data_IF_733187314900
#
_entry.id   IF_733187314900
#
_cell.length_a   1.000
_cell.length_b   1.000
_cell.length_c   1.000
_cell.angle_alpha   90.00
_cell.angle_beta   90.00
_cell.angle_gamma   90.00
#
_symmetry.space_group_name_H-M   'P 1'
#
loop_
_entity.id
_entity.type
_entity.pdbx_description
1 polymer ?
#
# COMPACT_ATOMS: atom_id res chain seq x y z
N UNK A 1 19.71 -31.20 36.80
CA UNK A 1 20.26 -29.90 36.07
C UNK A 1 19.20 -29.25 35.11
N UNK A 2 18.99 -28.53 34.82
CA UNK A 2 18.23 -28.01 34.24
C UNK A 2 18.81 -27.36 33.02
N UNK A 3 18.55 -28.52 32.09
CA UNK A 3 19.00 -28.16 30.23
C UNK A 3 18.10 -27.24 29.93
N UNK A 4 19.15 -25.87 29.77
CA UNK A 4 18.42 -24.44 29.17
C UNK A 4 18.42 -24.50 27.55
N UNK A 5 17.23 -24.91 27.07
CA UNK A 5 17.46 -24.72 25.44
C UNK A 5 17.54 -23.32 25.11
N UNK A 6 18.51 -23.20 24.03
CA UNK A 6 19.23 -22.16 23.50
C UNK A 6 18.52 -21.68 22.03
N UNK A 7 17.36 -21.02 22.16
CA UNK A 7 16.59 -20.83 20.97
C UNK A 7 17.88 -19.81 20.06
N UNK A 8 18.26 -20.67 19.18
CA UNK A 8 19.09 -20.00 18.12
C UNK A 8 18.17 -19.22 17.00
N UNK A 9 17.79 -17.82 16.87
CA UNK A 9 17.58 -16.66 16.08
C UNK A 9 18.42 -16.88 14.88
N UNK A 10 18.15 -17.44 13.62
CA UNK A 10 18.55 -17.58 12.91
C UNK A 10 18.11 -16.67 11.77
N UNK A 11 18.40 -15.57 11.81
CA UNK A 11 18.07 -14.66 10.51
C UNK A 11 18.50 -15.04 9.03
N UNK A 12 17.51 -15.81 8.27
CA UNK A 12 17.52 -16.15 6.94
C UNK A 12 17.33 -15.12 6.44
N UNK A 13 18.34 -14.54 5.58
CA UNK A 13 18.06 -13.48 4.64
C UNK A 13 17.51 -14.55 2.94
N UNK A 14 16.38 -14.16 3.17
CA UNK A 14 15.83 -14.78 1.65
C UNK A 14 16.04 -14.11 0.83
N UNK A 15 16.78 -14.18 -0.28
CA UNK A 15 16.89 -13.41 -1.42
C UNK A 15 15.40 -13.12 -2.59
N UNK A 16 15.03 -11.90 -1.87
CA UNK A 16 14.19 -11.77 -3.29
C UNK A 16 13.91 -11.77 -5.11
N UNK A 17 13.81 -12.20 -5.96
CA UNK A 17 13.60 -12.20 -7.27
C UNK A 17 12.23 -12.00 -7.79
N UNK A 18 11.60 -10.45 -7.47
CA UNK A 18 11.07 -10.20 -8.45
C UNK A 18 11.02 -8.80 -8.32
N UNK A 19 11.12 -8.41 -9.48
CA UNK A 19 11.39 -6.72 -10.12
C UNK A 19 10.06 -6.27 -9.97
N UNK A 20 9.90 -5.39 -8.60
CA UNK A 20 9.40 -4.02 -8.43
C UNK A 20 10.36 -3.28 -7.58
N UNK A 21 11.62 -3.33 -8.59
CA UNK A 21 12.62 -2.03 -7.56
C UNK A 21 12.15 -0.82 -6.95
N UNK A 22 11.49 -0.93 -5.63
CA UNK A 22 11.68 0.70 -5.50
C UNK A 22 11.28 0.02 -3.63
N UNK A 23 11.84 0.60 -2.51
CA UNK A 23 11.91 0.22 -1.14
C UNK A 23 11.79 -2.10 -0.73
N UNK A 24 12.96 -1.80 0.22
CA UNK A 24 13.11 -2.76 0.37
C UNK A 24 12.66 -2.78 1.73
N UNK A 25 11.75 -2.66 2.18
CA UNK A 25 10.85 -2.19 3.33
C UNK A 25 9.42 -2.95 3.12
N UNK A 26 8.98 -4.05 3.15
CA UNK A 26 8.03 -4.86 2.72
C UNK A 26 7.36 -4.67 4.50
N UNK A 27 5.76 -4.69 5.01
CA UNK A 27 5.17 -4.89 6.05
C UNK A 27 5.00 -6.03 6.52
N UNK A 28 4.88 -7.18 6.04
CA UNK A 28 5.15 -8.71 6.23
C UNK A 28 6.35 -8.86 6.51
N UNK A 29 6.39 -9.31 7.65
CA UNK A 29 7.79 -10.20 8.20
C UNK A 29 7.94 -11.78 8.65
N UNK A 30 8.70 -13.08 7.47
CA UNK A 30 8.50 -14.08 8.12
C UNK A 30 9.22 -14.62 8.63
N UNK A 31 9.13 -14.65 10.11
CA UNK A 31 10.10 -15.67 10.55
C UNK A 31 10.02 -17.07 10.58
N UNK A 32 10.90 -17.69 10.95
CA UNK A 32 11.08 -19.03 10.69
C UNK A 32 11.98 -19.31 12.34
N UNK A 33 10.90 -20.97 12.68
CA UNK A 33 11.21 -21.60 13.73
C UNK A 33 11.55 -23.30 13.25
N UNK A 34 12.29 -23.46 14.40
CA UNK A 34 12.72 -25.30 13.96
C UNK A 34 12.49 -26.24 14.88
N UNK A 35 11.12 -27.52 14.49
CA UNK A 35 11.17 -28.12 15.78
C UNK A 35 12.25 -29.56 15.77
N UNK A 36 12.24 -30.02 16.49
CA UNK A 36 13.51 -31.28 16.72
C UNK A 36 13.26 -32.16 15.99
N UNK A 37 12.04 -32.69 15.34
CA UNK A 37 11.88 -32.81 13.91
C UNK A 37 12.02 -32.94 13.02
N UNK A 38 12.97 -31.53 12.81
CA UNK A 38 13.39 -30.93 11.47
C UNK A 38 12.28 -30.32 10.76
N UNK A 39 10.89 -30.27 11.09
CA UNK A 39 9.86 -29.43 10.59
C UNK A 39 10.20 -27.30 10.39
N UNK A 40 10.65 -27.40 9.74
CA UNK A 40 10.46 -25.88 9.69
C UNK A 40 9.20 -25.02 9.59
N UNK A 41 8.76 -24.32 10.44
CA UNK A 41 7.60 -23.45 10.87
C UNK A 41 7.97 -21.85 9.99
N UNK A 42 7.20 -21.68 9.38
CA UNK A 42 6.94 -20.26 9.18
C UNK A 42 5.77 -19.51 9.85
N UNK A 43 6.45 -17.96 10.46
CA UNK A 43 5.30 -17.58 11.09
C UNK A 43 5.34 -15.89 10.30
N UNK A 44 4.40 -15.52 10.00
CA UNK A 44 3.94 -13.97 9.14
C UNK A 44 3.45 -13.14 10.15
N UNK A 45 4.42 -12.24 10.18
CA UNK A 45 3.32 -10.92 11.32
C UNK A 45 3.37 -9.66 10.21
N UNK A 46 2.23 -9.17 10.21
CA UNK A 46 1.86 -8.05 9.02
C UNK A 46 2.47 -6.87 10.98
N UNK A 47 3.33 -5.57 10.52
CA UNK A 47 3.43 -4.81 11.27
C UNK A 47 2.65 -3.41 10.31
N UNK A 48 1.97 -3.56 9.08
CA UNK A 48 0.74 -2.40 8.65
C UNK A 48 -0.30 -2.38 9.34
N UNK A 49 -0.98 -1.35 9.84
CA UNK A 49 -2.01 -0.50 10.25
C UNK A 49 -3.10 -0.64 9.73
N UNK A 50 -3.37 -1.97 8.77
CA UNK A 50 -3.97 -2.63 7.60
C UNK A 50 -3.67 -4.19 6.88
N UNK A 51 -5.55 -4.18 6.88
CA UNK A 51 -5.25 -5.91 6.40
C UNK A 51 -4.09 -5.94 5.30
N UNK A 52 -3.17 -6.60 5.17
CA UNK A 52 -2.46 -7.49 3.73
C UNK A 52 -2.78 -8.75 3.61
N UNK A 53 -3.37 -8.69 1.67
CA UNK A 53 -3.14 -10.04 1.42
C UNK A 53 -1.44 -10.54 1.25
N UNK A 54 -1.61 -11.73 1.58
CA UNK A 54 -0.15 -12.16 1.35
C UNK A 54 -0.65 -13.53 0.16
N UNK A 55 0.52 -13.59 -0.45
CA UNK A 55 0.74 -14.96 -1.70
C UNK A 55 2.06 -15.86 -1.33
N UNK A 56 2.18 -17.04 -0.97
CA UNK A 56 3.41 -17.87 -0.54
C UNK A 56 3.71 -18.81 -1.58
N UNK A 57 4.51 -19.28 -2.13
CA UNK A 57 4.39 -20.39 -3.06
C UNK A 57 6.25 -20.19 -2.87
N UNK A 58 6.08 -21.93 -3.16
CA UNK A 58 7.55 -22.83 -2.93
C UNK A 58 7.96 -23.53 -4.20
N UNK A 59 9.05 -23.65 -4.40
CA UNK A 59 9.94 -24.56 -5.13
C UNK A 59 10.29 -26.05 -4.37
N UNK A 60 9.73 -27.00 -4.23
CA UNK A 60 10.18 -28.00 -3.29
C UNK A 60 11.14 -29.02 -4.21
N UNK A 61 12.85 -29.04 -3.85
CA UNK A 61 13.73 -29.44 -4.61
C UNK A 61 13.89 -31.16 -4.16
N UNK A 62 13.88 -31.33 -2.73
CA UNK A 62 14.11 -32.37 -2.59
C UNK A 62 13.82 -32.58 -0.60
N UNK A 63 13.30 -33.82 -1.05
CA UNK A 63 12.96 -34.23 0.83
C UNK A 63 12.26 -33.68 1.71
N UNK A 64 11.01 -32.68 0.80
CA UNK A 64 10.21 -32.09 1.91
C UNK A 64 8.85 -32.13 1.21
N UNK A 65 7.91 -32.01 2.11
CA UNK A 65 6.42 -31.63 1.89
C UNK A 65 6.03 -30.16 2.66
N UNK A 66 5.36 -29.72 2.53
CA UNK A 66 4.55 -28.13 2.85
C UNK A 66 3.36 -28.20 3.57
N UNK A 67 2.70 -28.17 4.70
CA UNK A 67 1.80 -28.01 5.21
C UNK A 67 1.36 -26.63 5.71
N UNK A 68 0.03 -26.14 5.64
CA UNK A 68 -0.73 -26.92 4.24
C UNK A 68 0.15 -26.69 2.58
N UNK A 69 -0.36 -27.65 2.01
CA UNK A 69 0.62 -27.47 0.26
C UNK A 69 0.56 -25.71 -0.56
N UNK A 70 1.57 -25.91 -1.00
CA UNK A 70 1.42 -24.11 -1.56
C UNK A 70 1.30 -24.40 -2.98
N UNK A 71 0.86 -23.02 -3.73
CA UNK A 71 1.08 -21.99 -2.83
C UNK A 71 -0.44 -21.71 -2.19
N UNK A 72 -0.51 -20.95 -1.16
CA UNK A 72 -1.10 -20.44 -0.21
C UNK A 72 -1.82 -19.10 -0.16
N UNK A 73 -2.97 -18.35 -0.34
CA UNK A 73 -3.39 -16.91 -0.03
C UNK A 73 -3.48 -16.64 1.69
N UNK A 74 -3.49 -15.65 1.69
CA UNK A 74 -3.80 -15.37 3.43
C UNK A 74 -4.22 -14.04 3.76
N UNK A 75 -4.93 -13.37 4.36
CA UNK A 75 -5.07 -12.10 4.84
C UNK A 75 -4.71 -12.10 6.35
N UNK A 76 -3.42 -11.74 6.30
CA UNK A 76 -2.98 -10.91 7.72
C UNK A 76 -4.00 -9.53 8.27
N UNK A 77 -4.56 -9.60 9.27
CA UNK A 77 -4.91 -8.52 9.94
C UNK A 77 -3.76 -7.40 10.45
N UNK A 78 -4.46 -6.28 10.82
CA UNK A 78 -3.16 -5.24 11.26
C UNK A 78 -2.48 -5.51 12.31
N UNK A 79 -1.24 -5.68 12.45
CA UNK A 79 -0.49 -6.30 13.46
C UNK A 79 -0.52 -7.58 13.89
N UNK A 80 -1.35 -8.80 12.98
CA UNK A 80 -1.56 -9.88 13.53
C UNK A 80 0.48 -10.56 13.46
N UNK A 81 0.25 -11.70 13.99
CA UNK A 81 1.30 -12.76 14.04
C UNK A 81 0.65 -14.13 13.53
N UNK A 82 0.58 -14.72 12.19
CA UNK A 82 0.07 -16.03 12.30
C UNK A 82 1.37 -17.26 11.58
N UNK A 83 0.63 -18.44 12.13
CA UNK A 83 1.93 -19.84 11.27
C UNK A 83 1.03 -19.98 10.66
N UNK A 84 1.59 -19.26 8.81
CA UNK A 84 1.40 -19.64 7.66
C UNK A 84 1.24 -21.14 6.90
N UNK A 85 2.63 -21.67 7.25
CA UNK A 85 3.07 -22.79 6.44
C UNK A 85 4.22 -23.21 7.39
N UNK A 86 4.19 -24.82 7.00
CA UNK A 86 5.85 -25.78 7.20
C UNK A 86 5.83 -26.21 6.02
N UNK A 87 7.34 -26.38 6.71
CA UNK A 87 8.12 -27.67 5.49
C UNK A 87 8.62 -28.24 6.28
N UNK A 88 8.29 -29.82 6.07
CA UNK A 88 8.10 -30.62 6.58
C UNK A 88 9.17 -32.06 6.17
N UNK A 89 10.57 -31.90 6.24
CA UNK A 89 11.29 -33.58 6.18
C UNK A 89 10.39 -34.65 5.55
N UNK A 90 10.57 -35.57 4.53
CA UNK A 90 9.95 -36.59 4.43
C UNK A 90 10.89 -37.73 4.75
N UNK A 91 12.01 -37.84 4.85
CA UNK A 91 12.71 -38.42 5.79
C UNK A 91 13.93 -37.72 6.42
N UNK A 92 14.12 -37.71 7.66
CA UNK A 92 14.60 -37.37 9.05
C UNK A 92 16.06 -36.87 8.40
N UNK A 93 16.02 -38.00 7.95
CA UNK A 93 18.12 -38.64 8.00
C UNK A 93 18.31 -37.92 6.62
N UNK A 94 17.57 -37.31 5.40
CA UNK A 94 18.51 -36.66 4.18
C UNK A 94 18.04 -35.52 4.32
N UNK A 95 18.98 -34.40 3.63
CA UNK A 95 18.92 -32.72 3.30
C UNK A 95 17.41 -32.57 2.59
N UNK A 96 16.94 -31.56 3.64
CA UNK A 96 15.38 -30.47 3.03
C UNK A 96 15.72 -29.69 2.88
N UNK A 97 15.52 -29.64 0.50
CA UNK A 97 16.02 -28.83 0.17
C UNK A 97 14.99 -27.86 -0.26
N UNK A 98 14.46 -26.30 -0.34
CA UNK A 98 13.80 -25.95 -1.51
C UNK A 98 13.82 -24.25 -1.06
N UNK A 99 13.35 -23.84 -2.40
CA UNK A 99 12.78 -22.17 -1.94
C UNK A 99 11.41 -21.69 -2.22
N UNK A 100 11.37 -20.72 -0.80
CA UNK A 100 9.90 -19.82 -1.49
C UNK A 100 10.02 -18.26 -1.58
N UNK A 101 9.28 -17.78 -1.75
CA UNK A 101 9.21 -16.49 -1.95
C UNK A 101 7.70 -15.94 -1.66
N UNK A 102 7.21 -14.82 -1.59
CA UNK A 102 6.03 -14.22 -1.03
C UNK A 102 5.23 -13.22 -1.85
N UNK A 103 4.39 -12.47 -2.49
CA UNK A 103 4.08 -11.39 -2.56
C UNK A 103 3.21 -10.64 -1.32
N UNK A 104 2.98 -9.56 -1.32
CA UNK A 104 1.83 -8.80 -0.63
C UNK A 104 1.56 -7.94 -0.91
N UNK A 105 0.48 -7.39 -1.11
CA UNK A 105 -1.28 -6.36 -1.38
C UNK A 105 -1.80 -5.90 -0.29
N UNK A 106 -1.35 -4.62 -0.15
CA UNK A 106 -2.35 -3.54 0.96
C UNK A 106 -4.11 -4.31 0.28
N UNK A 107 -4.41 -4.08 1.84
CA UNK A 107 -6.35 -4.23 1.58
C UNK A 107 -6.73 -6.09 1.54
N UNK A 108 -7.81 -5.49 2.26
CA UNK A 108 -8.73 -7.23 1.88
C UNK A 108 -9.13 -7.03 0.63
N UNK A 109 -8.70 -8.16 -0.04
CA UNK A 109 -9.33 -8.46 -1.30
C UNK A 109 -10.80 -8.49 -1.41
N UNK A 110 -11.75 -8.89 0.02
CA UNK A 110 -13.43 -8.72 0.15
C UNK A 110 -13.41 -7.29 -0.39
N UNK A 111 -13.11 -5.99 0.59
CA UNK A 111 -13.26 -5.09 0.58
C UNK A 111 -14.61 -5.15 -1.21
N UNK A 112 -15.49 -4.26 -0.54
CA UNK A 112 -16.40 -3.99 -1.57
C UNK A 112 -16.95 -2.41 -1.57
N UNK A 113 -16.74 -1.17 -3.03
CA UNK A 113 -16.81 -0.22 -2.71
C UNK A 113 -18.05 0.07 -2.86
N UNK A 114 -18.72 0.79 -2.04
CA UNK A 114 -20.51 1.26 -2.62
C UNK A 114 -19.95 2.93 -3.64
N UNK A 115 -20.34 2.78 -4.58
CA UNK A 115 -20.68 3.53 -5.74
C UNK A 115 -21.07 4.99 -5.29
N UNK A 116 -21.96 4.73 -4.72
CA UNK A 116 -22.41 6.05 -3.84
C UNK A 116 -21.50 6.94 -2.79
N UNK A 117 -20.28 6.14 -2.84
CA UNK A 117 -19.32 7.04 -1.93
C UNK A 117 -18.72 8.73 -2.61
N UNK A 118 -19.20 9.02 -1.83
CA UNK A 118 -18.26 10.55 -2.44
C UNK A 118 -17.32 11.20 -1.85
N UNK A 119 -16.45 11.70 -2.19
CA UNK A 119 -14.78 12.30 -1.69
C UNK A 119 -15.42 13.73 -1.59
N UNK A 120 -15.39 14.60 -0.70
CA UNK A 120 -14.69 15.68 -0.90
C UNK A 120 -13.45 16.54 -1.71
N UNK A 121 -13.80 17.50 -1.87
CA UNK A 121 -12.66 18.10 -2.80
C UNK A 121 -11.82 18.56 -1.74
N UNK A 122 -10.01 18.10 -2.14
CA UNK A 122 -8.96 18.14 -1.19
C UNK A 122 -8.17 19.32 -0.93
N UNK A 123 -8.43 20.59 -0.79
CA UNK A 123 -8.22 21.84 -0.58
C UNK A 123 -9.42 22.60 0.03
N UNK A 124 -9.13 24.01 0.06
CA UNK A 124 -9.80 25.29 0.82
C UNK A 124 -11.16 25.68 0.22
N UNK A 125 -11.54 26.47 0.94
CA UNK A 125 -12.64 27.15 0.27
C UNK A 125 -12.64 28.26 -0.06
N UNK A 126 -12.64 28.66 -1.00
CA UNK A 126 -12.42 30.16 -2.24
C UNK A 126 -11.40 29.58 -3.18
N UNK A 127 -11.72 28.49 -3.01
CA UNK A 127 -9.71 27.61 -3.93
C UNK A 127 -10.43 27.32 -5.82
N UNK A 128 -9.75 27.68 -6.44
CA UNK A 128 -9.94 26.75 -7.45
C UNK A 128 -8.78 26.84 -8.38
N UNK A 129 -8.87 25.15 -8.90
CA UNK A 129 -7.53 24.59 -9.09
C UNK A 129 -8.29 23.32 -10.67
N UNK A 130 -7.18 23.37 -11.82
CA UNK A 130 -7.69 22.69 -12.81
C UNK A 130 -7.21 21.22 -12.65
N UNK A 131 -8.02 20.18 -13.52
CA UNK A 131 -7.33 18.61 -13.20
C UNK A 131 -6.53 18.87 -14.69
N UNK A 132 -5.87 18.44 -14.42
CA UNK A 132 -4.56 18.67 -15.18
C UNK A 132 -4.58 16.81 -16.25
N UNK A 133 -4.78 15.97 -15.52
CA UNK A 133 -4.97 14.57 -16.19
C UNK A 133 -6.19 13.95 -14.92
N UNK A 134 -7.12 13.30 -15.76
CA UNK A 134 -8.26 12.65 -15.33
C UNK A 134 -8.13 10.85 -15.33
N UNK A 135 -9.08 10.58 -14.92
CA UNK A 135 -8.90 8.96 -15.55
C UNK A 135 -8.88 8.31 -16.70
N UNK A 136 -8.47 7.19 -16.39
CA UNK A 136 -7.66 6.91 -18.06
C UNK A 136 -7.07 7.94 -18.64
N UNK A 137 -5.71 9.20 -18.06
CA UNK A 137 -5.06 9.65 -19.00
C UNK A 137 -3.85 9.36 -19.37
N UNK A 138 -3.05 9.44 -20.42
CA UNK A 138 -2.12 8.87 -21.45
C UNK A 138 -0.82 9.39 -20.99
N UNK A 139 -0.45 9.90 -19.76
CA UNK A 139 0.47 10.43 -19.24
C UNK A 139 1.29 9.31 -17.83
N UNK A 140 0.56 9.16 -17.25
CA UNK A 140 1.03 8.35 -15.82
C UNK A 140 -0.09 7.34 -15.06
N UNK A 141 -1.39 7.75 -16.16
CA UNK A 141 -3.02 7.45 -15.81
C UNK A 141 -3.20 5.96 -16.40
N UNK A 142 -2.24 5.20 -16.40
CA UNK A 142 -2.08 3.69 -17.64
C UNK A 142 -2.05 2.44 -16.92
N UNK A 143 -1.83 2.54 -15.61
CA UNK A 143 -1.52 1.33 -15.13
C UNK A 143 -2.78 1.03 -14.09
N UNK A 144 -2.83 0.10 -13.65
CA UNK A 144 -4.03 -0.55 -12.53
C UNK A 144 -4.05 0.17 -11.45
N UNK A 145 -2.95 0.77 -10.86
CA UNK A 145 -2.79 1.68 -9.67
C UNK A 145 -3.72 2.44 -9.55
N UNK A 146 -2.76 3.56 -11.00
CA UNK A 146 -3.63 4.82 -11.35
C UNK A 146 -4.21 4.76 -12.27
N UNK A 147 -5.06 3.75 -13.12
CA UNK A 147 -5.80 4.65 -13.66
C UNK A 147 -6.80 4.94 -13.92
N UNK A 148 -7.50 5.13 -12.18
CA UNK A 148 -8.81 6.34 -12.02
C UNK A 148 -7.92 7.43 -10.73
N UNK A 149 -6.46 7.67 -11.38
CA UNK A 149 -6.17 8.87 -10.97
C UNK A 149 -6.50 10.29 -11.15
N UNK A 150 -6.09 11.18 -10.18
CA UNK A 150 -6.68 12.78 -11.31
C UNK A 150 -5.34 13.81 -10.53
N UNK A 151 -5.00 14.31 -11.33
CA UNK A 151 -3.73 14.96 -11.45
C UNK A 151 -3.96 16.78 -11.39
N UNK A 152 -4.69 17.23 -9.87
CA UNK A 152 -5.00 18.61 -9.69
C UNK A 152 -4.17 19.64 -9.87
N UNK A 153 -4.00 20.26 -10.75
CA UNK A 153 -2.46 21.69 -10.60
C UNK A 153 -2.93 22.99 -9.41
N UNK A 154 -1.56 22.46 -8.68
CA UNK A 154 -2.15 23.48 -7.45
C UNK A 154 -0.76 23.89 -7.45
N UNK A 155 -0.07 25.59 -7.15
CA UNK A 155 0.88 25.60 -6.29
C UNK A 155 1.26 25.03 -5.61
N UNK A 156 2.67 24.40 -4.89
CA UNK A 156 3.27 23.75 -3.98
C UNK A 156 2.97 24.56 -2.56
N UNK A 157 2.86 24.39 -1.50
CA UNK A 157 2.56 24.81 -0.20
C UNK A 157 0.53 24.83 -0.22
N UNK A 158 0.26 24.63 -0.97
CA UNK A 158 -1.61 24.62 -1.08
C UNK A 158 -2.17 23.56 0.37
N UNK A 159 -2.71 24.09 1.36
CA UNK A 159 -3.05 23.11 2.13
C UNK A 159 -4.20 22.19 1.40
N UNK A 160 -3.95 21.22 2.08
CA UNK A 160 -4.80 19.82 1.63
C UNK A 160 -5.61 18.79 2.49
N UNK A 161 -6.59 18.53 2.60
CA UNK A 161 -7.50 17.95 3.52
C UNK A 161 -8.16 16.86 3.18
N UNK A 162 -8.86 15.62 4.17
CA UNK A 162 -9.19 14.59 3.82
C UNK A 162 -10.10 14.65 3.41
N UNK A 163 -10.28 14.19 1.88
CA UNK A 163 -11.43 14.21 1.22
C UNK A 163 -12.78 12.81 1.89
N UNK A 164 -12.28 12.16 2.44
CA UNK A 164 -13.34 11.19 3.08
C UNK A 164 -12.51 10.62 4.35
N UNK A 165 -13.66 10.56 5.06
CA UNK A 165 -12.58 9.63 6.90
C UNK A 165 -12.09 8.41 6.73
N UNK A 166 -10.99 8.20 7.74
CA UNK A 166 -10.75 6.78 7.71
C UNK A 166 -9.06 7.36 8.26
N UNK A 167 -8.83 6.04 8.45
CA UNK A 167 -7.05 5.75 9.03
C UNK A 167 -5.87 6.26 8.51
N UNK A 168 -5.38 7.06 8.54
CA UNK A 168 -4.03 7.23 8.61
C UNK A 168 -2.99 5.94 8.20
N UNK A 169 -2.67 5.25 6.91
CA UNK A 169 -1.93 3.68 7.01
C UNK A 169 -0.95 3.32 7.12
N UNK A 170 0.07 4.96 5.69
CA UNK A 170 0.89 5.02 5.66
C UNK A 170 1.47 6.81 5.09
N UNK A 171 2.40 6.85 5.10
CA UNK A 171 3.27 7.94 5.24
C UNK A 171 4.51 7.92 4.55
N UNK A 172 4.69 8.66 3.54
CA UNK A 172 6.06 8.68 2.83
C UNK A 172 6.47 10.13 2.84
N UNK A 173 7.80 10.70 3.35
CA UNK A 173 8.10 11.80 3.27
C UNK A 173 9.53 11.80 3.23
N UNK A 174 10.00 12.74 3.07
CA UNK A 174 11.57 13.39 2.77
C UNK A 174 12.24 13.57 1.54
N UNK A 175 11.37 13.00 0.17
CA UNK A 175 11.85 13.37 -0.90
C UNK A 175 12.14 14.59 -1.34
N UNK A 176 12.60 15.46 -1.47
CA UNK A 176 12.87 16.73 -1.73
C UNK A 176 12.80 17.05 -3.32
N UNK A 177 13.39 16.13 -4.34
CA UNK A 177 13.56 15.71 -5.24
C UNK A 177 12.02 15.87 -6.34
N UNK A 178 12.48 16.04 -7.75
CA UNK A 178 11.29 15.99 -8.63
C UNK A 178 11.71 15.53 -9.94
N UNK A 179 11.19 15.12 -10.59
CA UNK A 179 11.03 14.84 -12.25
C UNK A 179 10.88 13.58 -12.64
N UNK A 180 11.17 13.16 -14.26
CA UNK A 180 10.76 12.43 -14.62
C UNK A 180 11.56 11.74 -14.80
N UNK A 181 12.28 10.98 -13.85
CA UNK A 181 13.39 9.73 -13.81
C UNK A 181 13.08 8.57 -12.96
N UNK A 182 13.58 7.20 -13.96
CA UNK A 182 13.63 6.23 -13.44
C UNK A 182 13.25 6.20 -11.88
N UNK A 183 14.55 6.38 -11.27
CA UNK A 183 14.91 6.78 -9.93
C UNK A 183 14.10 7.57 -9.05
N UNK A 184 13.06 8.29 -9.20
CA UNK A 184 12.26 8.69 -9.09
C UNK A 184 11.04 8.01 -8.86
N UNK A 185 10.32 7.23 -9.88
CA UNK A 185 8.77 6.42 -9.61
C UNK A 185 8.38 6.56 -8.47
N UNK A 186 8.79 5.47 -7.53
CA UNK A 186 8.27 5.32 -6.15
C UNK A 186 8.96 6.52 -5.23
N UNK A 187 9.43 7.40 -5.15
CA UNK A 187 9.91 8.33 -4.60
C UNK A 187 9.19 9.34 -3.93
N UNK A 188 7.57 9.67 -4.18
CA UNK A 188 6.48 10.74 -3.90
C UNK A 188 6.16 10.85 -2.46
N UNK A 189 6.01 11.94 -2.08
CA UNK A 189 5.92 11.86 -0.81
C UNK A 189 4.39 11.22 -0.69
N UNK A 190 3.69 10.80 0.13
CA UNK A 190 2.66 10.80 0.00
C UNK A 190 1.37 10.05 1.46
N UNK A 191 0.29 10.37 1.54
CA UNK A 191 -0.77 9.89 2.20
C UNK A 191 -1.06 8.49 1.69
N UNK A 192 -1.67 7.83 2.26
CA UNK A 192 -2.70 6.71 2.69
C UNK A 192 -3.60 6.61 3.55
N UNK A 193 -4.81 6.74 3.35
CA UNK A 193 -6.01 6.89 4.03
C UNK A 193 -6.96 5.45 3.89
N UNK A 194 -6.99 4.96 4.93
CA UNK A 194 -7.82 3.38 4.93
C UNK A 194 -9.23 3.68 5.48
N UNK A 195 -10.44 3.41 4.53
CA UNK A 195 -11.89 3.91 4.56
C UNK A 195 -12.67 2.95 5.32
N UNK A 196 -13.83 3.00 5.88
CA UNK A 196 -14.70 2.01 6.30
C UNK A 196 -15.25 0.90 5.54
N UNK A 197 -15.20 1.32 4.14
CA UNK A 197 -15.37 0.03 2.92
C UNK A 197 -13.93 -0.34 3.00
N UNK A 198 -12.76 -0.51 2.99
CA UNK A 198 -11.52 -1.12 2.99
C UNK A 198 -10.92 -0.56 1.53
N UNK A 199 -11.89 0.40 1.14
CA UNK A 199 -10.57 1.18 0.02
C UNK A 199 -9.81 2.28 0.90
N UNK A 200 -8.69 2.52 -0.08
CA UNK A 200 -7.81 3.23 0.06
C UNK A 200 -7.65 4.66 -0.60
N UNK A 201 -7.71 5.66 0.15
CA UNK A 201 -7.06 7.13 -0.66
C UNK A 201 -5.74 7.61 -0.48
N UNK A 202 -5.00 8.27 -1.54
CA UNK A 202 -3.92 7.98 -1.71
C UNK A 202 -3.39 9.81 -2.32
N UNK A 203 -2.99 10.52 -1.38
CA UNK A 203 -2.28 11.63 -1.72
C UNK A 203 -0.63 12.01 -2.42
N UNK A 204 -0.51 12.05 -3.31
CA UNK A 204 0.72 11.86 -3.45
C UNK A 204 1.39 13.43 -4.62
N UNK A 205 2.81 13.11 -4.29
CA UNK A 205 3.59 14.48 -4.30
C UNK A 205 3.37 15.68 -3.48
N UNK A 206 3.56 15.19 -2.35
CA UNK A 206 3.38 16.15 -1.00
C UNK A 206 4.49 16.66 -1.02
N UNK A 207 4.75 18.16 -0.24
CA UNK A 207 5.73 19.14 0.00
C UNK A 207 6.45 18.26 1.26
N UNK A 208 7.76 18.02 1.19
CA UNK A 208 8.49 17.18 1.89
C UNK A 208 8.48 17.86 3.42
N UNK A 209 8.57 17.27 4.52
CA UNK A 209 8.24 17.81 5.69
C UNK A 209 6.59 18.55 6.24
N UNK A 210 6.03 18.81 5.04
CA UNK A 210 4.89 19.27 5.34
C UNK A 210 3.53 18.31 5.16
N UNK A 211 3.73 17.36 5.85
CA UNK A 211 2.71 16.18 6.08
C UNK A 211 1.97 16.69 8.20
N UNK A 212 1.05 16.66 8.07
CA UNK A 212 0.61 17.28 9.20
C UNK A 212 -0.47 16.14 10.39
N UNK A 213 -0.23 15.13 9.97
CA UNK A 213 -0.72 13.69 10.35
C UNK A 213 0.26 12.70 10.61
N UNK A 214 0.04 11.87 11.52
CA UNK A 214 0.83 10.49 11.99
C UNK A 214 0.04 8.96 11.19
N UNK A 215 1.03 8.21 11.15
CA UNK A 215 0.26 6.89 10.71
C UNK A 215 -0.16 6.67 11.97
N UNK A 216 -1.79 5.97 11.52
CA UNK A 216 -2.40 5.87 12.52
C UNK A 216 -3.45 6.89 13.30
N UNK A 217 -3.12 7.73 12.95
CA UNK A 217 -4.30 8.94 13.11
C UNK A 217 -5.97 8.35 12.84
N UNK A 218 -6.67 8.93 13.36
CA UNK A 218 -8.09 8.73 12.93
C UNK A 218 -8.50 10.46 12.27
N UNK A 219 -8.87 10.29 10.73
CA UNK A 219 -9.05 11.61 10.10
C UNK A 219 -10.80 11.88 10.10
N UNK A 220 -10.97 13.00 10.37
CA UNK A 220 -12.73 13.13 9.33
C UNK A 220 -12.75 14.00 8.02
N UNK A 221 -13.41 13.76 7.28
CA UNK A 221 -13.50 14.58 6.01
C UNK A 221 -13.45 16.30 6.32
N UNK A 222 -12.38 16.93 5.22
CA UNK A 222 -11.84 18.47 6.01
C UNK A 222 -10.76 18.46 6.82
N UNK A 223 -10.54 17.26 7.48
CA UNK A 223 -9.37 17.55 8.49
C UNK A 223 -8.13 17.69 7.38
N UNK A 224 -7.17 18.69 8.23
CA UNK A 224 -5.62 19.37 7.46
C UNK A 224 -5.08 17.77 7.26
N UNK A 225 -4.14 17.40 6.02
CA UNK A 225 -2.88 16.58 6.03
C UNK A 225 -1.99 17.02 5.88
N UNK A 226 -1.68 17.86 4.99
CA UNK A 226 -0.73 18.11 4.01
C UNK A 226 -0.92 19.22 3.81
N UNK A 227 0.50 19.91 3.21
CA UNK A 227 0.34 20.79 1.92
C UNK A 227 1.02 20.51 0.61
N UNK A 228 0.75 20.57 -1.03
CA UNK A 228 0.33 20.05 -1.76
C UNK A 228 2.14 20.24 -2.10
N UNK A 229 2.78 19.53 -3.20
CA UNK A 229 4.50 19.98 -3.33
C UNK A 229 4.54 19.65 -4.73
N UNK A 230 5.69 18.70 -5.27
CA UNK A 230 6.32 18.34 -6.38
C UNK A 230 6.97 17.03 -6.46
N UNK A 231 7.40 16.84 -4.92
CA UNK A 231 8.45 15.37 -4.71
C UNK A 231 8.15 14.25 -5.85
N UNK A 232 9.12 13.19 -6.24
CA UNK A 232 9.30 12.32 -6.56
C UNK A 232 8.73 12.40 -8.37
N UNK A 233 8.30 11.38 -9.11
CA UNK A 233 8.51 11.48 -10.29
C UNK A 233 7.22 12.37 -10.92
N UNK A 234 7.68 13.49 -10.71
CA UNK A 234 6.31 14.72 -11.14
C UNK A 234 7.07 15.69 -12.20
N UNK A 235 6.22 16.17 -12.82
CA UNK A 235 6.53 17.36 -14.31
C UNK A 235 6.43 18.33 -13.48
N UNK A 236 5.87 18.71 -12.55
CA UNK A 236 5.57 20.25 -11.79
C UNK A 236 4.52 20.07 -10.38
N UNK A 237 4.44 21.34 -9.82
CA UNK A 237 3.37 21.10 -8.70
C UNK A 237 2.08 20.63 -9.16
N UNK A 238 2.18 19.48 -8.43
CA UNK A 238 0.14 19.08 -8.65
C UNK A 238 -0.01 18.45 -7.48
N UNK A 239 -1.25 17.87 -7.17
CA UNK A 239 -2.04 16.79 -6.73
C UNK A 239 -2.22 15.82 -7.32
N UNK A 240 -1.57 14.03 -6.98
CA UNK A 240 -1.63 13.16 -7.84
C UNK A 240 -2.80 12.62 -6.32
N UNK A 241 -4.31 12.44 -6.91
CA UNK A 241 -5.46 11.66 -6.02
C UNK A 241 -5.84 10.42 -6.35
N UNK A 242 -5.92 9.53 -5.96
CA UNK A 242 -6.34 8.15 -6.49
C UNK A 242 -7.15 7.60 -5.22
N UNK A 243 -7.82 6.25 -5.58
CA UNK A 243 -8.68 5.65 -4.42
C UNK A 243 -8.30 4.37 -5.03
N UNK A 244 -7.75 3.46 -4.25
CA UNK A 244 -7.51 2.33 -4.73
C UNK A 244 -7.87 0.83 -3.37
N UNK A 245 -8.20 -0.03 -4.43
CA UNK A 245 -8.54 -1.58 -3.40
C UNK A 245 -7.77 -2.72 -3.83
N UNK A 246 -7.96 -3.58 -2.76
CA UNK A 246 -7.21 -4.63 -3.18
C UNK A 246 -8.45 -5.39 -4.35
N UNK A 247 -7.98 -6.09 -5.29
CA UNK A 247 -8.69 -7.04 -5.82
C UNK A 247 -7.94 -8.42 -6.38
N UNK A 248 -7.56 -9.09 -5.30
CA UNK A 248 -6.97 -10.45 -4.74
C UNK A 248 -5.46 -10.62 -5.49
N UNK A 249 -4.61 -10.05 -5.04
CA UNK A 249 -2.80 -10.00 -5.03
C UNK A 249 -2.99 -8.64 -5.74
N UNK A 250 -3.57 -7.81 -6.15
CA UNK A 250 -3.25 -6.67 -7.01
C UNK A 250 -4.50 -5.24 -6.62
N UNK A 251 -3.33 -4.51 -6.49
CA UNK A 251 -3.84 -3.34 -6.12
C UNK A 251 -4.39 -2.78 -7.47
N UNK A 252 -5.72 -2.07 -7.60
CA UNK A 252 -6.64 -1.71 -8.64
C UNK A 252 -6.69 0.04 -8.03
N UNK A 253 -7.04 0.68 -9.09
CA UNK A 253 -7.58 1.86 -8.69
C UNK A 253 -8.78 1.84 -9.08
N UNK A 254 -9.88 2.53 -8.38
CA UNK A 254 -11.29 2.41 -8.76
C UNK A 254 -12.14 3.68 -9.06
N UNK A 255 -12.78 3.84 -9.66
CA UNK A 255 -13.69 5.26 -10.23
C UNK A 255 -14.31 5.85 -9.09
N UNK A 256 -14.38 7.00 -8.74
CA UNK A 256 -14.64 7.93 -7.82
C UNK A 256 -15.89 8.87 -8.37
N UNK A 257 -16.57 9.94 -7.73
CA UNK A 257 -16.74 10.84 -7.95
C UNK A 257 -16.22 11.98 -6.21
N UNK A 258 -16.67 13.43 -6.88
CA UNK A 258 -16.06 14.75 -6.14
C UNK A 258 -17.78 14.65 -5.15
N UNK A 259 -18.08 14.88 -4.48
CA UNK A 259 -18.89 16.35 -3.56
C UNK A 259 -18.75 17.66 -3.58
N UNK A 260 -19.49 18.38 -4.00
CA UNK A 260 -19.13 19.81 -3.95
C UNK A 260 -20.22 20.62 -2.30
N UNK A 261 -19.86 21.33 -2.15
CA UNK A 261 -20.62 21.51 -0.98
C UNK A 261 -22.74 22.30 -1.40
N UNK A 262 -22.18 22.61 -2.06
CA UNK A 262 -23.92 22.49 -3.41
C UNK A 262 -24.84 20.98 -2.88
N UNK A 263 -23.92 19.81 -2.32
CA UNK A 263 -24.48 18.36 -2.60
C UNK A 263 -24.36 18.15 -3.83
N UNK A 264 -24.13 18.94 -4.71
CA UNK A 264 -23.95 18.30 -6.30
C UNK A 264 -22.74 17.01 -6.44
N UNK A 265 -22.87 16.35 -7.46
CA UNK A 265 -21.70 15.36 -7.11
C UNK A 265 -21.29 15.43 -8.62
N UNK A 266 -19.98 15.09 -8.95
CA UNK A 266 -19.11 15.65 -9.78
C UNK A 266 -18.09 14.55 -10.35
N UNK A 267 -17.75 13.91 -11.43
CA UNK A 267 -17.32 12.89 -11.82
C UNK A 267 -15.69 13.87 -12.36
N UNK A 268 -14.42 13.17 -12.04
CA UNK A 268 -13.44 13.42 -12.27
C UNK A 268 -12.84 14.15 -14.15
N UNK A 269 -13.21 15.19 -14.38
CA UNK A 269 -12.58 15.06 -15.76
C UNK A 269 -11.09 15.71 -16.30
N UNK A 270 -10.70 15.20 -17.10
CA UNK A 270 -9.74 16.19 -17.73
C UNK A 270 -9.75 17.55 -17.83
N UNK A 271 -9.09 18.73 -17.87
CA UNK A 271 -9.91 19.99 -17.96
C UNK A 271 -11.04 20.65 -17.35
N UNK A 272 -11.63 20.31 -16.32
CA UNK A 272 -12.49 20.76 -15.23
C UNK A 272 -12.01 21.63 -14.41
N UNK A 273 -12.61 22.62 -13.86
CA UNK A 273 -12.50 23.55 -12.76
C UNK A 273 -13.24 22.91 -11.77
N UNK A 274 -12.15 22.51 -10.55
CA UNK A 274 -12.64 22.23 -9.29
C UNK A 274 -12.90 23.55 -8.44
N UNK A 275 -13.73 23.68 -7.67
CA UNK A 275 -13.96 24.92 -6.93
C UNK A 275 -14.48 24.40 -5.65
N UNK A 276 -13.98 25.03 -4.66
CA UNK A 276 -14.84 24.26 -3.38
C UNK A 276 -15.26 25.78 -2.89
#
# INVERSE_FOLDING_TARGET
>A
MVTRSLCILLLVIISTLTHAEGMNDTDVHIMQTQSEDGTRIYTAHNEALLPIEVEIAATLVNNVHTDPTLPLRHVLQPHESLRLFSVVPIDRTRTAEFTFHYEEVYGDPASEHDSNTYYALPFGDGQRFRVTQGFNGTVSHHDDQNRYAVDITMPEGTSLYASRSGKVVKIQDGEYRSGQTADLTEKANLIRILHDDGTMSVYAHLKAGRIFVDEGDWVVTGDLLAESGNSGFSSGPHLHFVVQRNSGMKLVSIPFSWILEDGRTLAPKEGQWLER
#
